data_IF_681981246609
#
_entry.id   IF_681981246609
#
_cell.length_a   1.000
_cell.length_b   1.000
_cell.length_c   1.000
_cell.angle_alpha   90.00
_cell.angle_beta   90.00
_cell.angle_gamma   90.00
#
_symmetry.space_group_name_H-M   'P 1'
#
loop_
_entity.id
_entity.type
_entity.pdbx_description
1 polymer ?
#
# COMPACT_ATOMS: atom_id res chain seq x y z
N UNK A 1 -4.65 -3.03 -23.38
CA UNK A 1 -5.03 -3.51 -22.39
C UNK A 1 -3.67 -4.54 -21.92
N UNK A 2 -4.45 -4.86 -20.45
CA UNK A 2 -3.20 -5.39 -19.47
C UNK A 2 -3.50 -6.97 -19.55
N UNK A 3 -2.57 -7.95 -20.35
CA UNK A 3 -2.65 -9.01 -20.17
C UNK A 3 -2.14 -10.09 -18.90
N UNK A 4 -2.75 -11.15 -18.83
CA UNK A 4 -2.42 -11.90 -17.77
C UNK A 4 -1.08 -12.16 -16.69
N UNK A 5 -0.12 -12.16 -18.18
CA UNK A 5 1.03 -12.22 -17.66
C UNK A 5 1.26 -10.75 -16.76
N UNK A 6 1.49 -10.36 -17.72
CA UNK A 6 1.60 -8.48 -17.09
C UNK A 6 0.77 -8.38 -15.69
N UNK A 7 -0.56 -8.97 -15.34
CA UNK A 7 -1.25 -8.36 -14.39
C UNK A 7 -0.75 -9.31 -13.33
N UNK A 8 -0.23 -10.98 -13.51
CA UNK A 8 0.41 -11.20 -12.19
C UNK A 8 2.00 -10.75 -11.81
N UNK A 9 2.42 -9.75 -12.90
CA UNK A 9 3.99 -9.19 -12.25
C UNK A 9 3.56 -8.25 -11.70
N UNK A 10 2.53 -7.33 -12.29
CA UNK A 10 1.97 -6.31 -11.15
C UNK A 10 1.56 -6.44 -9.69
N UNK A 11 1.00 -7.50 -9.79
CA UNK A 11 0.65 -8.52 -8.45
C UNK A 11 1.68 -8.73 -7.83
N UNK A 12 2.74 -9.99 -8.12
CA UNK A 12 3.90 -9.59 -7.24
C UNK A 12 4.64 -8.64 -6.92
N UNK A 13 4.60 -7.78 -7.83
CA UNK A 13 5.38 -6.28 -7.67
C UNK A 13 4.50 -5.82 -6.03
N UNK A 14 3.58 -5.71 -6.83
CA UNK A 14 2.50 -4.79 -5.21
C UNK A 14 2.85 -6.07 -3.98
N UNK A 15 2.72 -7.06 -4.00
CA UNK A 15 3.20 -7.85 -3.02
C UNK A 15 4.25 -7.49 -2.10
N UNK A 16 5.20 -7.58 -2.99
CA UNK A 16 6.81 -7.71 -2.55
C UNK A 16 6.39 -6.23 -1.87
N UNK A 17 5.87 -5.35 -2.53
CA UNK A 17 5.84 -3.58 -1.84
C UNK A 17 5.35 -3.49 -0.08
N UNK A 18 3.46 -4.49 -0.24
CA UNK A 18 2.76 -4.19 0.81
C UNK A 18 4.07 -5.08 2.53
N UNK A 19 4.28 -5.96 1.23
CA UNK A 19 4.93 -6.38 2.86
C UNK A 19 6.43 -6.29 2.91
N UNK A 20 6.73 -5.87 2.68
CA UNK A 20 8.70 -4.94 2.75
C UNK A 20 7.77 -3.61 3.96
N UNK A 21 6.45 -3.01 3.19
CA UNK A 21 6.31 -1.89 4.38
C UNK A 21 5.61 -2.17 5.68
N UNK A 22 5.34 -3.59 5.56
CA UNK A 22 4.79 -4.09 6.73
C UNK A 22 5.81 -4.69 7.38
N UNK A 23 7.16 -5.51 6.92
CA UNK A 23 8.16 -6.20 7.48
C UNK A 23 8.59 -4.14 8.02
N UNK A 24 9.37 -3.18 7.20
CA UNK A 24 9.54 -1.99 8.08
C UNK A 24 8.63 -1.53 9.43
N UNK A 25 7.52 -1.54 9.10
CA UNK A 25 6.69 -1.26 10.34
C UNK A 25 6.83 -2.36 11.70
N UNK A 26 7.23 -3.62 11.12
CA UNK A 26 7.74 -4.25 12.60
C UNK A 26 8.82 -4.38 13.15
N UNK A 27 9.97 -4.00 12.33
CA UNK A 27 11.45 -4.14 12.21
C UNK A 27 12.26 -2.87 12.52
N UNK A 28 11.68 -2.23 12.06
CA UNK A 28 12.36 -0.82 12.37
C UNK A 28 11.70 -0.48 13.89
N UNK A 29 12.76 0.56 14.08
CA UNK A 29 13.32 0.98 15.96
C UNK A 29 12.15 2.11 15.34
N UNK A 30 11.93 3.37 14.43
CA UNK A 30 11.25 4.25 14.23
C UNK A 30 10.58 4.03 12.99
N UNK A 31 9.62 3.77 12.83
CA UNK A 31 8.69 3.81 11.42
C UNK A 31 8.46 5.46 10.88
N UNK A 32 9.05 6.04 9.69
CA UNK A 32 8.76 7.19 9.41
C UNK A 32 7.34 6.80 8.81
N UNK A 33 6.31 7.54 8.93
CA UNK A 33 4.88 7.52 8.31
C UNK A 33 4.54 7.12 7.01
N UNK A 34 5.31 8.33 6.30
CA UNK A 34 5.04 8.65 5.08
C UNK A 34 6.10 7.39 3.90
N UNK A 35 6.98 6.83 4.20
CA UNK A 35 7.64 5.78 3.87
C UNK A 35 6.61 4.34 4.18
N UNK A 36 6.46 4.48 5.01
CA UNK A 36 5.70 3.08 5.45
C UNK A 36 4.16 3.19 4.50
N UNK A 37 3.46 4.43 5.22
CA UNK A 37 2.23 4.14 4.26
C UNK A 37 2.31 4.72 2.76
N UNK A 38 2.69 5.39 2.63
CA UNK A 38 3.37 5.51 0.93
C UNK A 38 4.14 4.16 0.28
N UNK A 39 4.34 3.42 0.86
CA UNK A 39 4.67 2.25 0.15
C UNK A 39 3.61 1.35 0.32
N UNK A 40 2.87 0.75 1.18
CA UNK A 40 2.05 0.29 1.29
C UNK A 40 0.62 0.74 0.15
N UNK A 41 0.67 2.19 0.24
CA UNK A 41 -0.44 2.53 -0.57
C UNK A 41 -0.53 1.84 -1.68
N UNK A 42 1.13 2.38 -2.52
CA UNK A 42 1.52 1.82 -3.76
C UNK A 42 1.07 0.68 -3.90
N UNK A 43 1.76 -0.83 -3.33
CA UNK A 43 1.86 -1.71 -3.05
C UNK A 43 0.20 -2.19 -3.38
N UNK A 44 -0.77 -1.72 -2.30
CA UNK A 44 -1.99 -2.19 -2.39
C UNK A 44 -2.78 -1.37 -4.00
N UNK A 45 -2.41 -0.43 -4.57
CA UNK A 45 -3.14 0.23 -5.74
C UNK A 45 -2.37 -1.31 -6.96
N UNK A 46 -1.43 -1.42 -6.66
CA UNK A 46 -0.58 -2.47 -8.00
C UNK A 46 -1.48 -3.77 -7.58
N UNK A 47 -1.82 -4.41 -6.65
CA UNK A 47 -2.83 -5.79 -6.15
C UNK A 47 -3.75 -5.42 -6.39
N UNK A 48 -4.54 -4.60 -6.82
CA UNK A 48 -6.04 -4.10 -6.93
C UNK A 48 -6.11 -3.85 -8.44
N UNK A 49 -5.15 -3.73 -9.63
CA UNK A 49 -4.81 -3.08 -10.84
C UNK A 49 -5.10 -4.88 -11.21
N UNK A 50 -4.02 -5.83 -10.48
CA UNK A 50 -4.07 -7.43 -10.78
C UNK A 50 -5.38 -7.64 -10.79
N UNK A 51 -5.92 -7.90 -9.34
CA UNK A 51 -6.90 -8.27 -9.36
C UNK A 51 -8.34 -7.67 -9.91
N UNK A 52 -8.09 -6.77 -10.76
CA UNK A 52 -9.22 -5.98 -12.06
C UNK A 52 -8.99 -7.54 -13.07
N UNK A 53 -7.88 -8.62 -12.93
CA UNK A 53 -8.00 -8.88 -14.34
C UNK A 53 -7.68 -10.23 -13.76
N UNK A 54 -7.71 -10.87 -12.65
CA UNK A 54 -7.71 -12.10 -11.76
C UNK A 54 -8.58 -11.98 -10.81
N UNK A 55 -9.81 -11.96 -10.82
CA UNK A 55 -10.48 -10.89 -9.62
C UNK A 55 -10.79 -12.29 -8.60
N UNK A 56 -10.57 -11.98 -7.49
CA UNK A 56 -11.07 -12.28 -6.45
C UNK A 56 -11.75 -11.45 -4.90
N UNK A 57 -12.58 -11.17 -5.14
CA UNK A 57 -13.02 -10.29 -3.94
C UNK A 57 -13.15 -10.59 -2.45
N UNK A 58 -12.63 -11.56 -2.37
CA UNK A 58 -11.71 -11.46 -0.65
C UNK A 58 -10.64 -10.75 -0.35
N UNK A 59 -9.31 -10.76 -1.84
CA UNK A 59 -8.29 -10.08 -1.39
C UNK A 59 -8.51 -8.58 -1.93
N UNK A 60 -9.73 -8.13 -2.57
CA UNK A 60 -9.88 -6.96 -3.34
C UNK A 60 -9.99 -6.02 -2.02
N UNK A 61 -11.24 -6.78 -0.99
CA UNK A 61 -11.72 -6.11 0.13
C UNK A 61 -10.57 -5.83 1.01
N UNK A 62 -9.28 -6.95 1.26
CA UNK A 62 -8.36 -6.99 1.70
C UNK A 62 -7.92 -5.51 1.31
N UNK A 63 -7.55 -5.11 0.25
CA UNK A 63 -6.74 -4.00 -0.64
C UNK A 63 -7.28 -2.77 -0.64
N UNK A 64 -8.35 -3.00 -0.18
CA UNK A 64 -9.21 -1.51 0.18
C UNK A 64 -9.39 -0.65 1.27
N UNK A 65 -9.11 -2.01 2.32
CA UNK A 65 -8.86 -1.95 3.89
C UNK A 65 -7.06 -1.21 3.58
N UNK A 66 -6.35 -2.19 3.17
CA UNK A 66 -5.01 -1.29 3.37
C UNK A 66 -4.52 0.16 2.53
N UNK A 67 -5.37 0.33 1.72
CA UNK A 67 -5.60 1.50 1.24
C UNK A 67 -6.06 2.83 2.10
N UNK A 68 -7.21 2.43 2.90
CA UNK A 68 -8.12 3.34 3.98
C UNK A 68 -7.32 3.46 4.69
N UNK A 69 -6.42 2.55 5.46
CA UNK A 69 -5.50 2.68 6.11
C UNK A 69 -4.28 3.52 5.93
N UNK A 70 -3.65 3.71 4.24
CA UNK A 70 -2.62 4.06 4.52
C UNK A 70 -2.86 5.51 4.00
N UNK A 71 -3.79 6.02 3.55
CA UNK A 71 -4.28 7.19 2.99
C UNK A 71 -4.53 7.89 4.83
N UNK A 72 -5.22 7.24 6.01
CA UNK A 72 -5.38 7.61 7.24
C UNK A 72 -4.04 7.88 7.62
N UNK A 73 -3.13 7.34 7.50
CA UNK A 73 -1.91 6.94 7.99
C UNK A 73 -0.85 8.88 7.25
N UNK A 74 -0.93 8.74 6.04
CA UNK A 74 -0.20 9.47 5.38
C UNK A 74 -0.83 11.05 5.58
N UNK A 75 -1.90 11.22 5.81
CA UNK A 75 -3.38 12.02 6.18
C UNK A 75 -2.75 12.60 7.34
N UNK A 76 -2.58 11.80 8.61
CA UNK A 76 -2.41 12.47 10.22
C UNK A 76 -0.82 12.82 9.93
N UNK A 77 0.06 12.05 8.93
CA UNK A 77 1.93 12.59 8.87
C UNK A 77 1.72 14.29 8.50
N UNK A 78 0.62 14.07 7.13
CA UNK A 78 0.84 15.80 6.86
C UNK A 78 0.42 16.65 7.80
N UNK A 79 -0.72 16.52 8.58
CA UNK A 79 -1.18 17.36 9.56
C UNK A 79 -0.53 17.64 10.71
N UNK A 80 0.73 16.55 11.43
CA UNK A 80 1.56 16.34 12.29
C UNK A 80 2.48 17.94 11.67
N UNK A 81 3.37 17.40 10.74
CA UNK A 81 4.12 17.97 10.57
C UNK A 81 3.83 19.27 10.22
N UNK A 82 2.12 19.95 9.62
CA UNK A 82 2.13 21.60 9.38
C UNK A 82 1.96 22.31 10.65
N UNK A 83 1.50 21.60 11.87
CA UNK A 83 1.49 21.91 13.05
C UNK A 83 2.65 22.01 13.83
N UNK A 84 3.96 21.21 13.24
CA UNK A 84 5.23 22.00 13.44
C UNK A 84 5.76 22.44 13.18
N UNK A 85 5.40 22.85 12.19
CA UNK A 85 6.49 24.29 10.92
C UNK A 85 5.36 25.84 11.76
N UNK A 86 4.88 25.70 12.48
CA UNK A 86 4.38 26.94 12.82
C UNK A 86 5.02 27.66 14.82
#
# INVERSE_FOLDING_TARGET
MVDGLTANVIGIMGSILVVSAYAYNVYADTVNPFVYNGTNLLGALLLTISLLVHFNLASFLLEMVWISIALGGLWKAYRKQARQGS
#
